data_IF_994476254978
#
_entry.id   IF_994476254978
#
_cell.length_a   1.000
_cell.length_b   1.000
_cell.length_c   1.000
_cell.angle_alpha   90.00
_cell.angle_beta   90.00
_cell.angle_gamma   90.00
#
_symmetry.space_group_name_H-M   'P 1'
#
loop_
_entity.id
_entity.type
_entity.pdbx_description
1 polymer ?
#
# COMPACT_ATOMS: atom_id res chain seq x y z
N UNK A 1 -30.87 12.46 -3.96
CA UNK A 1 -29.93 12.50 -3.06
C UNK A 1 -29.12 13.79 -2.53
N UNK A 2 -29.34 14.20 -1.64
CA UNK A 2 -28.67 15.35 -1.44
C UNK A 2 -27.13 16.03 -1.27
N UNK A 3 -26.82 16.86 -1.71
CA UNK A 3 -24.87 17.33 -2.14
C UNK A 3 -24.71 17.03 -0.56
N UNK A 4 -24.95 16.86 0.56
CA UNK A 4 -25.12 16.77 2.15
C UNK A 4 -24.55 15.33 2.01
N UNK A 5 -25.41 14.42 1.41
CA UNK A 5 -25.68 12.75 1.44
C UNK A 5 -24.25 12.59 0.71
N UNK A 6 -23.78 13.33 -0.68
CA UNK A 6 -22.86 13.06 -1.77
C UNK A 6 -21.35 13.41 -0.72
N UNK A 7 -21.41 14.51 -0.08
CA UNK A 7 -20.40 14.62 1.02
C UNK A 7 -19.95 13.94 1.90
N UNK A 8 -20.94 13.59 2.46
CA UNK A 8 -20.86 12.13 3.46
C UNK A 8 -20.54 10.67 2.57
N UNK A 9 -20.66 10.64 1.86
CA UNK A 9 -20.31 9.19 0.99
C UNK A 9 -18.93 9.84 0.48
N UNK A 10 -18.51 11.05 0.15
CA UNK A 10 -17.48 11.33 0.13
C UNK A 10 -15.73 11.30 1.09
N UNK A 11 -16.48 11.73 2.48
CA UNK A 11 -15.37 11.69 3.60
C UNK A 11 -15.59 10.00 3.48
N UNK A 12 -16.70 8.76 3.46
CA UNK A 12 -16.13 7.22 3.74
C UNK A 12 -15.29 6.98 2.70
N UNK A 13 -14.89 7.54 1.52
CA UNK A 13 -14.28 6.60 0.27
C UNK A 13 -12.62 7.91 0.43
N UNK A 14 -12.50 8.68 0.96
CA UNK A 14 -11.30 9.07 1.70
C UNK A 14 -10.80 8.61 2.72
N UNK A 15 -11.75 7.76 3.68
CA UNK A 15 -11.30 7.58 4.88
C UNK A 15 -10.93 5.76 4.49
N UNK A 16 -11.56 5.16 3.48
CA UNK A 16 -11.41 4.16 2.87
C UNK A 16 -9.77 4.12 2.01
N UNK A 17 -9.79 4.95 1.34
CA UNK A 17 -8.53 5.69 0.85
C UNK A 17 -7.15 5.36 1.77
N UNK A 18 -7.64 5.95 2.50
CA UNK A 18 -5.86 6.34 4.09
C UNK A 18 -6.05 4.63 4.84
N UNK A 19 -7.25 4.27 4.55
CA UNK A 19 -7.34 2.91 5.47
C UNK A 19 -6.69 1.89 4.08
N UNK A 20 -6.41 2.33 2.87
CA UNK A 20 -5.94 1.08 2.02
C UNK A 20 -4.84 1.66 1.88
N UNK A 21 -4.27 2.62 1.96
CA UNK A 21 -2.79 3.03 1.83
C UNK A 21 -1.95 2.52 2.67
N UNK A 22 -2.74 3.08 4.19
CA UNK A 22 -2.01 1.98 5.43
C UNK A 22 -1.21 0.71 5.65
N UNK A 23 -2.78 -0.01 5.23
CA UNK A 23 -2.23 -1.64 4.95
C UNK A 23 -1.20 -1.98 3.72
N UNK A 24 -0.94 -0.68 2.80
CA UNK A 24 0.22 -1.24 1.62
C UNK A 24 1.56 -0.68 2.47
N UNK A 25 1.29 0.16 2.83
CA UNK A 25 2.51 0.92 3.76
C UNK A 25 3.32 -0.61 4.56
N UNK A 26 2.33 -1.28 5.45
CA UNK A 26 2.32 -1.81 6.50
C UNK A 26 2.92 -3.26 5.61
N UNK A 27 2.29 -3.47 4.42
CA UNK A 27 3.00 -4.73 3.72
C UNK A 27 4.35 -4.67 3.37
N UNK A 28 4.25 -3.53 2.79
CA UNK A 28 5.86 -3.14 2.53
C UNK A 28 7.04 -3.04 3.51
N UNK A 29 6.38 -2.97 4.71
CA UNK A 29 7.40 -2.74 6.08
C UNK A 29 8.01 -4.06 6.33
N UNK A 30 6.99 -5.01 6.16
CA UNK A 30 6.78 -6.50 6.23
C UNK A 30 7.77 -6.78 5.05
N UNK A 31 7.61 -6.75 3.96
CA UNK A 31 8.24 -7.41 2.74
C UNK A 31 9.56 -6.66 3.37
N UNK A 32 10.12 -5.79 3.35
CA UNK A 32 11.29 -4.99 3.94
C UNK A 32 11.91 -5.51 4.95
N UNK A 33 11.40 -5.80 6.14
CA UNK A 33 11.85 -6.96 6.74
C UNK A 33 12.21 -8.13 6.47
N UNK A 34 11.43 -8.93 5.68
CA UNK A 34 11.87 -10.04 5.47
C UNK A 34 12.68 -10.13 4.24
N UNK A 35 13.45 -9.23 3.92
CA UNK A 35 14.32 -9.32 2.45
C UNK A 35 15.77 -8.81 3.45
N UNK A 36 15.39 -7.92 4.16
CA UNK A 36 16.47 -7.76 5.38
C UNK A 36 17.05 -8.98 6.12
N UNK A 37 16.34 -9.86 6.37
CA UNK A 37 16.27 -11.01 7.28
C UNK A 37 17.44 -11.72 5.83
N UNK A 38 16.71 -12.11 4.69
CA UNK A 38 17.50 -12.97 4.26
C UNK A 38 18.91 -12.06 3.74
N UNK A 39 19.16 -10.91 3.23
CA UNK A 39 20.43 -10.84 3.17
C UNK A 39 21.15 -10.85 4.78
N UNK A 40 21.00 -10.70 5.40
CA UNK A 40 21.81 -11.56 6.93
C UNK A 40 22.39 -12.66 7.03
N UNK A 41 21.01 -13.77 6.39
CA UNK A 41 21.41 -15.37 6.07
C UNK A 41 22.44 -15.47 5.13
N UNK A 42 22.76 -14.54 3.93
CA UNK A 42 23.41 -14.29 3.15
C UNK A 42 24.73 -13.78 3.47
N UNK A 43 24.91 -12.95 4.48
CA UNK A 43 25.72 -12.51 4.88
C UNK A 43 26.79 -13.78 6.11
N UNK A 44 25.71 -14.34 6.94
CA UNK A 44 26.06 -15.58 7.43
C UNK A 44 26.39 -16.28 7.10
N UNK A 45 26.01 -16.78 5.61
CA UNK A 45 26.54 -17.59 4.94
C UNK A 45 28.04 -17.37 4.80
N UNK A 46 28.55 -16.63 3.85
CA UNK A 46 29.48 -15.96 3.76
C UNK A 46 30.76 -15.83 4.44
N UNK A 47 30.18 -15.37 5.56
CA UNK A 47 31.05 -15.53 6.57
C UNK A 47 31.19 -16.69 7.36
N UNK A 48 30.76 -17.42 7.30
CA UNK A 48 31.21 -19.13 7.63
C UNK A 48 31.86 -19.71 6.57
N UNK A 49 31.77 -19.35 5.64
CA UNK A 49 32.66 -20.05 4.13
C UNK A 49 34.21 -19.31 4.24
N UNK A 50 34.25 -18.08 4.73
CA UNK A 50 35.29 -17.45 4.96
C UNK A 50 36.05 -17.38 5.91
N UNK A 51 35.67 -17.95 7.29
CA UNK A 51 36.09 -18.51 8.30
C UNK A 51 36.36 -20.00 8.35
N UNK A 52 36.12 -21.06 7.64
CA UNK A 52 36.51 -22.30 7.33
C UNK A 52 37.82 -22.05 5.93
N UNK A 53 37.62 -21.47 5.22
CA UNK A 53 38.48 -21.28 4.36
C UNK A 53 39.88 -20.01 4.62
N UNK A 54 39.74 -19.54 5.77
CA UNK A 54 41.16 -18.72 6.19
C UNK A 54 41.38 -19.45 7.69
N UNK A 55 41.09 -20.55 8.27
CA UNK A 55 41.35 -21.15 9.37
C UNK A 55 42.27 -22.31 8.98
N UNK A 56 43.84 -22.18 9.53
CA UNK A 56 44.77 -22.87 9.57
C UNK A 56 43.83 -24.43 9.74
N UNK A 57 43.37 -24.73 10.75
CA UNK A 57 42.81 -25.92 11.39
C UNK A 57 40.86 -26.00 10.45
N UNK A 58 40.70 -25.53 9.31
CA UNK A 58 38.95 -25.49 9.04
C UNK A 58 38.46 -26.71 8.47
N UNK A 59 39.42 -27.37 8.26
CA UNK A 59 39.27 -29.08 7.80
C UNK A 59 38.73 -29.39 9.04
N UNK A 60 39.37 -29.32 10.19
CA UNK A 60 38.17 -30.23 11.16
C UNK A 60 36.62 -29.27 11.87
N UNK A 61 36.64 -28.59 10.85
CA UNK A 61 34.85 -27.98 11.04
C UNK A 61 34.21 -28.25 10.23
N UNK A 62 34.61 -28.97 9.29
CA UNK A 62 34.00 -29.03 7.51
C UNK A 62 32.76 -29.80 8.06
N UNK A 63 32.76 -30.81 8.79
CA UNK A 63 30.76 -31.32 8.94
C UNK A 63 29.85 -30.39 9.83
N UNK A 64 30.49 -29.91 10.80
CA UNK A 64 29.55 -29.14 11.64
C UNK A 64 29.32 -27.48 10.70
N UNK A 65 30.57 -27.09 10.13
CA UNK A 65 29.98 -26.19 8.87
C UNK A 65 29.46 -26.11 7.57
N UNK A 66 29.49 -27.59 7.24
CA UNK A 66 28.41 -28.61 6.00
C UNK A 66 26.74 -28.43 7.00
N UNK A 67 27.05 -28.80 7.84
CA UNK A 67 25.52 -28.68 8.49
C UNK A 67 24.68 -27.54 9.06
N UNK A 68 25.28 -26.75 9.24
CA UNK A 68 24.95 -25.01 9.17
C UNK A 68 24.68 -24.61 8.02
N UNK A 69 25.26 -24.62 7.24
CA UNK A 69 25.26 -23.90 5.69
C UNK A 69 24.01 -24.82 5.37
N UNK A 70 23.51 -26.16 5.49
CA UNK A 70 22.25 -26.53 4.61
C UNK A 70 20.98 -25.60 5.80
N UNK A 71 21.36 -25.45 7.03
CA UNK A 71 20.30 -24.69 7.80
C UNK A 71 20.07 -23.59 7.49
N UNK A 72 21.09 -22.32 7.13
CA UNK A 72 21.36 -21.55 6.56
C UNK A 72 20.70 -21.01 5.23
N UNK A 73 21.14 -22.43 3.96
CA UNK A 73 20.23 -22.67 2.95
C UNK A 73 19.00 -22.43 3.28
N UNK A 74 17.68 -24.04 3.75
CA UNK A 74 16.83 -23.59 4.20
C UNK A 74 16.17 -22.89 4.24
N UNK A 75 16.91 -21.75 5.28
CA UNK A 75 16.14 -20.45 5.63
C UNK A 75 16.12 -19.90 4.87
N UNK A 76 17.19 -19.19 3.89
CA UNK A 76 17.20 -18.96 2.85
C UNK A 76 15.87 -19.25 2.23
N UNK A 77 15.80 -19.85 1.34
CA UNK A 77 14.42 -20.76 0.66
C UNK A 77 13.12 -20.40 1.44
N UNK A 78 13.23 -20.60 2.60
CA UNK A 78 11.67 -20.31 3.40
C UNK A 78 11.60 -18.77 2.88
N UNK A 79 12.92 -17.62 3.43
CA UNK A 79 12.31 -15.92 3.54
C UNK A 79 12.68 -15.72 2.31
N UNK A 80 12.18 -16.34 0.88
CA UNK A 80 12.37 -15.94 -0.06
C UNK A 80 11.28 -16.13 -0.54
N UNK A 81 10.32 -17.68 -0.02
CA UNK A 81 9.09 -18.20 -0.08
C UNK A 81 7.95 -17.71 0.48
N UNK A 82 8.69 -16.67 1.57
CA UNK A 82 7.59 -15.91 2.16
C UNK A 82 7.91 -14.36 1.48
N UNK A 83 9.20 -13.84 1.11
CA UNK A 83 9.29 -12.23 0.47
C UNK A 83 8.06 -12.75 -0.79
N UNK A 84 8.63 -13.77 -1.37
CA UNK A 84 7.20 -13.89 -2.95
C UNK A 84 5.79 -13.48 -2.67
N UNK A 85 5.66 -14.33 -1.32
CA UNK A 85 3.94 -14.03 -1.29
C UNK A 85 3.33 -12.58 -0.50
N UNK A 86 4.86 -12.62 -0.01
CA UNK A 86 4.42 -10.58 0.69
C UNK A 86 4.33 -9.53 -0.52
N UNK A 87 5.36 -9.68 -1.69
CA UNK A 87 5.45 -8.88 -3.12
C UNK A 87 3.99 -9.21 -3.31
N UNK A 88 3.18 -10.44 -3.58
CA UNK A 88 1.78 -10.42 -4.02
C UNK A 88 0.71 -9.75 -3.18
N UNK A 89 0.97 -9.72 -1.55
CA UNK A 89 -0.08 -8.65 -1.11
C UNK A 89 0.50 -6.99 -1.12
N UNK A 90 1.89 -6.77 -1.22
CA UNK A 90 1.86 -5.81 -1.62
C UNK A 90 1.22 -4.75 -2.90
N UNK A 91 1.16 -6.10 -3.87
CA UNK A 91 0.43 -5.78 -5.31
C UNK A 91 -0.79 -5.88 -5.11
N UNK A 92 -1.61 -6.77 -4.31
CA UNK A 92 -3.22 -6.59 -3.98
C UNK A 92 -3.69 -4.98 -3.26
N UNK A 93 -2.47 -4.90 -2.22
CA UNK A 93 -3.04 -4.14 -1.29
C UNK A 93 -2.70 -2.82 -2.33
N UNK A 94 -1.68 -2.55 -2.92
CA UNK A 94 -1.59 -1.34 -4.28
C UNK A 94 -2.51 -1.51 -4.83
N UNK A 95 -3.38 -2.55 -5.49
CA UNK A 95 -4.77 -2.59 -6.34
C UNK A 95 -5.67 -2.18 -5.87
N UNK A 96 -6.29 -2.44 -4.39
CA UNK A 96 -6.97 -1.72 -3.58
C UNK A 96 -7.25 -0.65 -3.47
N UNK A 97 -6.35 -0.18 -3.02
CA UNK A 97 -5.99 1.28 -3.08
C UNK A 97 -6.63 2.32 -4.20
N UNK A 98 -5.59 1.64 -5.53
CA UNK A 98 -5.96 2.11 -6.73
C UNK A 98 -7.81 2.38 -6.83
N UNK A 99 -7.83 1.14 -6.38
CA UNK A 99 -9.74 1.31 -6.67
C UNK A 99 -10.42 2.09 -5.41
N UNK A 100 -10.00 2.31 -4.51
CA UNK A 100 -10.67 3.03 -3.66
C UNK A 100 -10.35 4.63 -3.68
N UNK A 101 -8.95 5.00 -4.67
CA UNK A 101 -8.91 6.54 -5.12
C UNK A 101 -9.87 6.64 -5.96
N UNK A 102 -9.70 5.75 -7.11
CA UNK A 102 -11.05 5.78 -8.33
C UNK A 102 -12.44 5.64 -8.25
N UNK A 103 -13.04 5.55 -6.99
CA UNK A 103 -13.88 5.55 -5.88
C UNK A 103 -14.07 6.77 -5.62
N UNK A 104 -13.19 7.14 -4.82
CA UNK A 104 -13.52 8.69 -4.11
C UNK A 104 -13.65 9.54 -5.78
N UNK A 105 -13.10 9.81 -6.89
CA UNK A 105 -12.56 10.63 -7.38
C UNK A 105 -13.98 11.25 -7.82
N UNK A 106 -14.75 9.78 -8.74
CA UNK A 106 -15.70 9.20 -9.23
C UNK A 106 -16.51 10.07 -7.92
N UNK A 107 -16.72 10.11 -6.58
CA UNK A 107 -17.72 10.53 -5.79
C UNK A 107 -17.66 12.21 -6.15
N UNK A 108 -16.26 12.60 -6.16
CA UNK A 108 -15.85 13.84 -5.61
C UNK A 108 -16.28 14.43 -6.82
N UNK A 109 -16.54 13.87 -8.10
CA UNK A 109 -17.21 14.38 -9.45
C UNK A 109 -18.30 14.66 -9.57
N UNK A 110 -19.42 13.83 -9.08
CA UNK A 110 -20.76 13.94 -8.82
C UNK A 110 -20.98 15.02 -7.57
N UNK A 111 -20.21 15.00 -6.74
CA UNK A 111 -20.75 16.35 -5.21
C UNK A 111 -20.32 17.63 -6.53
N UNK A 112 -19.18 17.81 -7.27
CA UNK A 112 -18.73 18.78 -8.20
C UNK A 112 -19.90 19.10 -9.12
N UNK A 113 -20.72 18.26 -9.77
CA UNK A 113 -21.75 18.38 -10.56
C UNK A 113 -23.24 19.11 -9.83
N UNK A 114 -23.29 18.26 -8.81
CA UNK A 114 -24.82 18.71 -7.90
C UNK A 114 -24.66 19.87 -7.11
N UNK A 115 -23.08 20.65 -6.48
CA UNK A 115 -23.31 21.80 -6.48
C UNK A 115 -23.60 23.26 -7.85
N UNK A 116 -22.65 22.95 -8.74
CA UNK A 116 -23.00 23.20 -9.90
C UNK A 116 -24.22 23.61 -10.20
N UNK A 117 -24.90 22.70 -10.23
CA UNK A 117 -26.69 22.42 -10.51
C UNK A 117 -27.02 23.39 -9.44
N UNK A 118 -26.66 23.24 -7.93
CA UNK A 118 -27.56 23.90 -7.37
C UNK A 118 -27.20 25.64 -7.12
N UNK A 119 -26.11 26.08 -7.83
CA UNK A 119 -25.36 27.38 -8.03
C UNK A 119 -26.17 27.91 -9.23
N UNK A 120 -26.26 26.54 -9.88
CA UNK A 120 -27.10 27.48 -11.30
C UNK A 120 -28.62 27.43 -11.10
N UNK A 121 -29.34 26.80 -10.44
CA UNK A 121 -30.42 27.20 -9.68
C UNK A 121 -30.41 28.52 -8.98
N UNK A 122 -29.92 29.01 -8.06
CA UNK A 122 -30.10 30.23 -7.15
C UNK A 122 -29.82 30.88 -8.23
N UNK A 123 -28.87 31.05 -9.49
CA UNK A 123 -28.49 32.20 -9.86
C UNK A 123 -29.67 32.67 -10.75
N UNK A 124 -30.61 31.31 -11.50
CA UNK A 124 -31.82 31.36 -12.23
C UNK A 124 -33.34 31.93 -10.95
N UNK A 125 -32.89 31.68 -9.97
CA UNK A 125 -34.21 32.45 -9.24
C UNK A 125 -33.75 33.64 -8.87
N UNK A 126 -33.01 34.00 -8.24
CA UNK A 126 -31.99 35.26 -8.18
C UNK A 126 -32.30 36.56 -9.41
N UNK A 127 -32.41 35.39 -10.73
CA UNK A 127 -32.75 36.72 -11.92
C UNK A 127 -34.24 36.45 -11.97
N UNK A 128 -35.19 35.88 -11.26
CA UNK A 128 -36.42 35.82 -11.98
C UNK A 128 -37.36 36.65 -10.78
N UNK A 129 -36.59 36.50 -9.68
CA UNK A 129 -36.81 37.64 -8.69
C UNK A 129 -36.94 38.69 -9.24
N UNK A 130 -35.83 39.11 -9.68
CA UNK A 130 -35.11 40.62 -10.04
C UNK A 130 -36.18 41.15 -10.96
N UNK A 131 -36.71 40.16 -12.10
CA UNK A 131 -37.85 40.55 -13.05
C UNK A 131 -38.65 40.79 -12.59
N UNK A 132 -39.69 40.16 -11.50
CA UNK A 132 -40.65 40.57 -10.85
C UNK A 132 -40.63 41.63 -10.07
N UNK A 133 -39.31 42.16 -9.08
CA UNK A 133 -39.45 43.37 -9.11
C UNK A 133 -39.06 44.55 -9.96
N UNK A 134 -39.53 44.69 -10.91
CA UNK A 134 -38.83 45.30 -12.66
C UNK A 134 -40.37 45.47 -13.14
N UNK A 135 -40.99 45.15 -12.89
CA UNK A 135 -42.65 45.19 -13.26
C UNK A 135 -43.12 45.98 -12.58
N UNK A 136 -44.32 47.32 -12.83
CA UNK A 136 -44.87 47.43 -12.53
C UNK A 136 -46.21 46.68 -12.26
#
# INVERSE_FOLDING_TARGET
MSAADIAKRLKRAERLTAVQEQMRRAAEWQLAETRRNAEAVEADRAALLAAVGSSAHGHLFLEAANRRLRGLAARATELERIAASQADEVREQGLAQKRAELSAERIETLLDRERDRLDAMERLDGLAQRRDASLP
#
